data_IF_247917510132
#
_entry.id   IF_247917510132
#
_cell.length_a   1.000
_cell.length_b   1.000
_cell.length_c   1.000
_cell.angle_alpha   90.00
_cell.angle_beta   90.00
_cell.angle_gamma   90.00
#
_symmetry.space_group_name_H-M   'P 1'
#
loop_
_entity.id
_entity.type
_entity.pdbx_description
1 polymer ?
#
# COMPACT_ATOMS: atom_id res chain seq x y z
N UNK A 1 34.33 21.47 58.84
CA UNK A 1 34.45 21.25 56.92
C UNK A 1 34.68 19.32 57.04
N UNK A 2 32.62 19.44 56.72
CA UNK A 2 32.22 18.76 55.56
C UNK A 2 33.61 18.16 54.09
N UNK A 3 32.76 17.00 54.16
CA UNK A 3 32.50 16.53 52.55
C UNK A 3 31.97 15.33 52.96
N UNK A 4 30.59 15.01 52.81
CA UNK A 4 29.52 14.11 52.52
C UNK A 4 28.97 13.96 51.40
N UNK A 5 30.00 13.08 50.33
CA UNK A 5 28.92 12.33 49.24
C UNK A 5 27.98 11.88 49.25
N UNK A 6 26.38 12.39 48.71
CA UNK A 6 25.37 11.58 48.84
C UNK A 6 25.28 10.69 47.27
N UNK A 7 24.64 9.66 47.49
CA UNK A 7 24.37 9.14 46.14
C UNK A 7 22.78 9.70 45.45
N UNK A 8 22.95 9.28 44.62
CA UNK A 8 21.63 9.70 43.85
C UNK A 8 20.66 8.77 43.09
N UNK A 9 19.82 8.02 43.75
CA UNK A 9 18.93 7.36 43.23
C UNK A 9 18.14 8.14 42.17
N UNK A 10 18.14 7.97 40.95
CA UNK A 10 17.41 8.19 40.16
C UNK A 10 15.71 7.26 40.54
N UNK A 11 14.48 7.81 41.14
CA UNK A 11 12.79 7.32 41.38
C UNK A 11 12.46 6.98 39.78
N UNK A 12 12.20 5.37 39.50
CA UNK A 12 11.54 5.25 38.38
C UNK A 12 10.20 5.15 38.57
N UNK A 13 9.27 5.53 37.90
CA UNK A 13 7.78 5.98 38.62
C UNK A 13 7.17 4.53 37.60
N UNK A 14 6.61 3.46 38.67
CA UNK A 14 6.21 3.10 38.23
C UNK A 14 4.65 3.88 37.93
N UNK A 15 3.87 3.68 36.70
CA UNK A 15 2.77 3.81 36.59
C UNK A 15 1.52 2.27 36.42
N UNK A 16 1.35 2.35 37.63
CA UNK A 16 0.11 1.14 37.98
C UNK A 16 -1.10 1.81 38.06
N UNK A 17 -2.13 2.01 37.24
CA UNK A 17 -3.47 2.08 37.67
C UNK A 17 -4.07 1.84 36.20
N UNK A 18 -4.69 0.51 36.31
CA UNK A 18 -5.70 -0.49 35.81
C UNK A 18 -6.88 0.45 35.63
N UNK A 19 -7.81 0.53 34.33
CA UNK A 19 -9.48 0.49 34.36
C UNK A 19 -9.99 0.92 33.20
N UNK A 20 -10.28 -0.71 32.32
CA UNK A 20 -11.52 -0.48 30.97
C UNK A 20 -11.19 0.99 30.64
N UNK A 21 -10.85 0.80 29.33
CA UNK A 21 -11.62 1.11 27.98
C UNK A 21 -11.62 0.48 26.77
N UNK A 22 -11.59 -0.59 27.32
CA UNK A 22 -11.96 -1.55 26.09
C UNK A 22 -13.33 -1.93 25.98
N UNK A 23 -14.03 -1.28 25.30
CA UNK A 23 -15.33 -1.60 25.00
C UNK A 23 -16.33 -0.71 23.71
N UNK A 24 -16.07 0.10 24.18
CA UNK A 24 -16.81 1.34 24.31
C UNK A 24 -16.35 2.19 22.49
N UNK A 25 -15.50 2.75 22.20
CA UNK A 25 -14.92 2.83 21.00
C UNK A 25 -14.93 2.08 20.18
N UNK A 26 -14.76 0.76 19.88
CA UNK A 26 -14.55 -0.02 18.71
C UNK A 26 -16.03 -0.58 18.34
N UNK A 27 -16.99 -0.56 19.18
CA UNK A 27 -18.29 -0.51 19.23
C UNK A 27 -18.92 0.55 18.62
N UNK A 28 -18.79 1.61 18.41
CA UNK A 28 -18.36 2.93 17.86
C UNK A 28 -19.16 3.23 16.70
N UNK A 29 -17.66 2.57 15.97
CA UNK A 29 -17.24 2.52 14.96
C UNK A 29 -18.05 1.23 13.87
N UNK A 30 -18.70 0.29 14.92
CA UNK A 30 -19.49 -0.98 13.86
C UNK A 30 -20.79 -0.23 13.40
N UNK A 31 -21.39 0.92 14.10
CA UNK A 31 -22.94 1.29 13.49
C UNK A 31 -22.80 2.38 12.08
N UNK A 32 -21.78 2.76 11.52
CA UNK A 32 -22.01 3.38 10.59
C UNK A 32 -21.01 3.20 9.08
N UNK A 33 -19.89 2.39 9.42
CA UNK A 33 -18.92 2.17 8.34
C UNK A 33 -19.56 0.69 7.68
N UNK A 34 -19.12 1.07 5.80
CA UNK A 34 -19.67 -0.04 5.22
C UNK A 34 -18.56 -1.10 5.04
N UNK A 35 -17.85 -2.07 6.35
CA UNK A 35 -16.97 -2.75 6.16
C UNK A 35 -17.15 -3.83 7.24
N UNK A 36 -16.69 -5.30 6.81
CA UNK A 36 -17.21 -6.43 7.63
C UNK A 36 -16.16 -5.81 8.91
N UNK A 37 -17.14 -6.35 10.07
CA UNK A 37 -16.96 -6.48 11.48
C UNK A 37 -15.67 -6.86 11.82
N UNK A 38 -15.11 -7.93 11.51
CA UNK A 38 -13.14 -8.50 11.48
C UNK A 38 -12.31 -7.60 11.57
N UNK A 39 -12.57 -6.33 10.36
CA UNK A 39 -11.31 -5.35 10.12
C UNK A 39 -11.56 -4.27 10.86
N UNK A 40 -12.96 -3.59 11.04
CA UNK A 40 -13.17 -2.83 11.98
C UNK A 40 -12.20 -2.80 13.41
N UNK A 41 -11.92 -4.02 13.60
CA UNK A 41 -10.95 -4.39 15.25
C UNK A 41 -9.43 -3.90 14.68
N UNK A 42 -9.24 -3.79 13.17
CA UNK A 42 -7.96 -3.30 13.38
C UNK A 42 -8.12 -1.76 12.53
N UNK A 43 -8.92 -1.25 12.74
CA UNK A 43 -9.07 0.32 12.59
C UNK A 43 -8.39 1.14 13.92
N UNK A 44 -7.28 1.87 14.09
CA UNK A 44 -7.12 2.92 14.79
C UNK A 44 -7.99 3.92 14.94
N UNK A 45 -9.03 4.19 15.72
CA UNK A 45 -10.27 5.60 15.87
C UNK A 45 -9.38 6.65 15.82
N UNK A 46 -8.20 6.96 15.76
CA UNK A 46 -7.64 8.25 16.36
C UNK A 46 -7.60 8.43 14.04
N UNK A 47 -7.24 7.48 13.37
CA UNK A 47 -7.33 7.79 12.24
C UNK A 47 -8.23 8.07 11.36
N UNK A 48 -9.56 7.59 11.77
CA UNK A 48 -11.32 8.32 11.37
C UNK A 48 -10.99 9.83 10.95
N UNK A 49 -11.77 9.77 9.55
CA UNK A 49 -12.52 8.73 8.18
C UNK A 49 -11.01 7.99 7.50
N UNK A 50 -10.03 8.05 7.74
CA UNK A 50 -8.67 7.71 6.98
C UNK A 50 -8.07 6.53 7.64
N UNK A 51 -8.43 5.78 7.73
CA UNK A 51 -7.81 4.29 9.02
C UNK A 51 -6.55 3.82 8.02
N UNK A 52 -6.78 3.67 6.70
CA UNK A 52 -5.56 2.94 6.22
C UNK A 52 -4.15 3.88 5.62
N UNK A 53 -4.59 5.28 6.10
CA UNK A 53 -3.63 6.23 5.84
C UNK A 53 -3.41 6.92 5.04
N UNK A 54 -1.90 7.38 4.51
CA UNK A 54 -1.96 8.15 3.01
C UNK A 54 -0.66 7.04 2.58
N UNK A 55 -0.89 7.39 1.32
CA UNK A 55 0.69 6.75 0.32
C UNK A 55 0.77 7.95 -0.43
N UNK A 56 2.01 7.89 -1.34
CA UNK A 56 2.30 8.70 -2.48
C UNK A 56 3.46 7.76 -3.13
N UNK A 57 3.15 7.57 -4.65
CA UNK A 57 3.77 7.04 -5.42
C UNK A 57 4.08 7.71 -6.94
N UNK A 58 4.58 6.80 -7.91
CA UNK A 58 4.88 6.91 -9.00
C UNK A 58 5.27 8.34 -8.93
N UNK A 59 6.84 8.71 -8.39
CA UNK A 59 7.35 10.01 -8.60
C UNK A 59 8.19 10.00 -9.82
N UNK A 60 7.32 11.04 -10.17
CA UNK A 60 8.83 11.33 -11.37
C UNK A 60 9.21 12.91 -11.32
N UNK A 61 9.61 13.77 -11.91
CA UNK A 61 10.36 14.84 -11.67
C UNK A 61 9.12 15.77 -11.40
N UNK A 62 8.39 15.80 -12.15
CA UNK A 62 7.29 17.50 -11.96
C UNK A 62 6.23 16.65 -11.29
N UNK A 63 5.90 15.80 -11.24
CA UNK A 63 4.70 15.35 -10.55
C UNK A 63 4.60 14.00 -9.82
N UNK A 64 3.53 13.49 -8.66
CA UNK A 64 3.50 12.26 -7.92
C UNK A 64 1.92 12.26 -7.64
N UNK A 65 1.61 10.73 -7.31
CA UNK A 65 0.85 10.24 -7.00
C UNK A 65 0.68 10.42 -5.47
N UNK A 66 -0.38 11.30 -4.91
CA UNK A 66 -0.69 10.93 -3.33
C UNK A 66 -2.01 10.19 -3.40
N UNK A 67 -2.55 9.72 -2.65
CA UNK A 67 -3.43 8.55 -2.01
C UNK A 67 -4.06 8.39 -0.96
N UNK A 68 -5.14 7.79 -0.54
CA UNK A 68 -5.78 7.82 0.64
C UNK A 68 -7.21 7.14 0.38
N UNK A 69 -7.66 6.38 1.34
CA UNK A 69 -8.66 5.90 1.40
C UNK A 69 -9.94 6.16 2.41
N UNK A 70 -11.38 6.83 2.11
CA UNK A 70 -12.08 7.17 3.14
C UNK A 70 -13.31 6.14 3.79
N UNK A 71 -13.13 5.89 4.94
CA UNK A 71 -14.27 4.86 5.09
C UNK A 71 -15.34 5.81 5.41
N UNK A 72 -16.66 5.97 5.13
CA UNK A 72 -17.94 6.41 5.20
C UNK A 72 -19.12 5.21 5.25
N UNK A 73 -20.06 5.96 5.88
CA UNK A 73 -21.68 4.89 5.17
C UNK A 73 -21.87 5.37 4.24
N UNK A 74 -22.86 4.27 3.48
CA UNK A 74 -23.09 3.91 2.59
C UNK A 74 -23.59 4.86 1.46
N UNK A 75 -23.17 4.44 -0.02
CA UNK A 75 -23.62 4.99 -1.01
C UNK A 75 -23.81 6.07 -1.65
N UNK A 76 -22.81 7.43 -0.93
CA UNK A 76 -22.90 8.69 -1.41
C UNK A 76 -21.30 8.67 -2.72
N UNK A 77 -21.39 9.79 -3.76
CA UNK A 77 -20.74 10.14 -3.91
C UNK A 77 -19.76 11.40 -2.63
N UNK A 78 -18.57 11.62 -2.66
CA UNK A 78 -17.76 11.97 -1.54
C UNK A 78 -16.95 13.46 -2.14
N UNK A 79 -16.53 14.16 -1.62
CA UNK A 79 -15.80 15.21 -1.96
C UNK A 79 -14.95 15.11 -0.93
N UNK A 80 -13.60 14.66 -1.30
CA UNK A 80 -12.09 15.08 -0.53
C UNK A 80 -11.00 16.20 -1.10
N UNK A 81 -10.92 16.75 -0.16
CA UNK A 81 -10.21 17.84 -0.37
C UNK A 81 -9.00 17.56 -0.07
N UNK A 82 -7.65 17.82 -1.02
CA UNK A 82 -6.46 17.70 -0.71
C UNK A 82 -5.06 18.70 -0.88
N UNK A 83 -4.57 18.89 -0.01
CA UNK A 83 -3.51 20.26 -0.11
C UNK A 83 -2.12 19.32 0.06
N UNK A 84 -1.09 19.68 -0.79
CA UNK A 84 0.35 19.94 -0.74
C UNK A 84 0.93 20.98 -0.92
N UNK A 85 2.02 20.77 0.83
CA UNK A 85 2.97 22.06 0.95
C UNK A 85 5.01 21.28 1.04
N UNK A 86 4.99 22.46 1.09
CA UNK A 86 7.64 22.28 0.80
C UNK A 86 7.50 22.28 2.45
N UNK A 87 6.48 21.86 3.24
CA UNK A 87 7.14 21.96 4.69
C UNK A 87 5.92 20.86 5.59
N UNK A 88 6.85 20.33 6.66
CA UNK A 88 5.44 19.60 6.99
C UNK A 88 5.02 20.18 8.34
N UNK A 89 4.89 21.35 8.54
CA UNK A 89 3.93 21.97 8.85
C UNK A 89 2.46 22.66 8.54
N UNK A 90 2.48 22.05 6.73
CA UNK A 90 1.70 22.34 5.96
C UNK A 90 1.35 23.42 6.24
N UNK A 91 2.08 24.31 6.04
CA UNK A 91 2.13 26.51 6.43
C UNK A 91 2.11 26.95 5.10
N UNK A 92 3.40 26.22 3.90
CA UNK A 92 3.12 26.70 2.72
C UNK A 92 2.89 25.59 1.67
N UNK A 93 1.48 25.95 1.50
CA UNK A 93 0.97 24.88 0.37
C UNK A 93 1.25 25.77 -1.14
N UNK A 94 1.50 24.46 -1.73
CA UNK A 94 2.00 24.75 -3.14
C UNK A 94 1.06 24.22 -3.71
N UNK A 95 0.39 23.35 -3.38
CA UNK A 95 -0.90 23.17 -4.12
C UNK A 95 -1.73 22.42 -3.48
N UNK A 96 -3.56 22.41 -4.33
CA UNK A 96 -4.56 21.70 -3.13
C UNK A 96 -5.35 21.34 -4.23
N UNK A 97 -6.44 20.95 -3.73
CA UNK A 97 -7.69 20.92 -4.85
C UNK A 97 -8.70 19.70 -4.20
N UNK A 98 -9.69 19.47 -4.93
CA UNK A 98 -10.80 18.71 -4.30
C UNK A 98 -11.24 17.45 -5.35
N UNK A 99 -11.21 16.11 -5.23
CA UNK A 99 -11.51 15.36 -5.60
C UNK A 99 -12.71 14.23 -5.20
N UNK A 100 -13.76 13.79 -6.37
CA UNK A 100 -15.19 13.15 -6.09
C UNK A 100 -14.31 11.43 -6.08
N UNK A 101 -15.32 11.00 -5.00
CA UNK A 101 -14.89 9.33 -5.11
C UNK A 101 -16.15 9.08 -4.34
N UNK A 102 -16.37 7.65 -4.89
CA UNK A 102 -17.52 6.79 -4.33
C UNK A 102 -17.40 5.29 -4.35
N UNK A 103 -17.95 4.32 -4.00
CA UNK A 103 -18.36 2.72 -3.38
C UNK A 103 -18.11 2.48 -4.98
N UNK A 104 -18.16 2.43 -5.95
CA UNK A 104 -17.41 2.24 -7.21
C UNK A 104 -15.96 1.95 -7.45
N UNK A 105 -15.18 2.81 -6.28
CA UNK A 105 -13.82 2.63 -6.38
C UNK A 105 -13.74 2.87 -4.87
N UNK A 106 -14.12 2.07 -4.27
CA UNK A 106 -13.78 2.06 -2.56
C UNK A 106 -13.51 2.67 -1.98
N UNK A 107 -14.44 3.97 -2.54
CA UNK A 107 -13.64 5.26 -1.83
C UNK A 107 -12.43 5.60 -1.80
N UNK A 108 -11.64 4.90 -2.31
CA UNK A 108 -10.29 5.62 -2.53
C UNK A 108 -10.01 7.01 -3.31
N UNK A 109 -9.04 7.68 -2.67
CA UNK A 109 -8.75 8.89 -3.53
C UNK A 109 -7.07 8.66 -3.90
N UNK A 110 -7.36 9.58 -5.11
CA UNK A 110 -6.04 9.38 -5.99
C UNK A 110 -5.32 10.14 -7.17
N UNK A 111 -4.52 11.26 -6.78
CA UNK A 111 -4.42 12.67 -7.64
C UNK A 111 -3.05 12.38 -7.83
N UNK A 112 -2.86 13.27 -9.19
CA UNK A 112 -1.49 13.33 -9.88
C UNK A 112 -1.30 14.48 -9.97
N UNK A 113 -0.26 14.78 -8.22
CA UNK A 113 0.10 16.57 -8.15
C UNK A 113 1.13 16.99 -8.78
N UNK A 114 1.01 17.89 -10.27
CA UNK A 114 1.74 18.53 -11.01
C UNK A 114 2.39 19.52 -10.75
N UNK A 115 3.39 20.29 -11.63
CA UNK A 115 4.14 21.49 -11.32
C UNK A 115 4.66 21.35 -10.06
N UNK A 116 5.36 20.20 -9.80
CA UNK A 116 6.24 20.32 -8.50
C UNK A 116 7.90 20.32 -9.34
N UNK A 117 8.91 21.15 -8.35
CA UNK A 117 10.00 20.59 -8.49
C UNK A 117 11.27 19.26 -8.16
N UNK A 118 12.00 18.77 -8.81
CA UNK A 118 12.05 17.75 -9.10
C UNK A 118 12.97 17.67 -7.98
N UNK A 119 13.65 16.06 -7.68
CA UNK A 119 14.37 15.69 -6.79
C UNK A 119 14.05 16.66 -5.21
N UNK A 120 12.92 16.73 -4.99
CA UNK A 120 11.90 18.39 -4.02
C UNK A 120 11.19 17.18 -3.21
N UNK A 121 11.55 17.69 -1.79
CA UNK A 121 10.32 17.12 -0.64
C UNK A 121 9.14 17.83 -0.83
N UNK A 122 8.28 16.69 -0.61
CA UNK A 122 6.72 17.48 -0.17
C UNK A 122 6.49 17.22 0.54
N UNK A 123 5.29 17.63 1.58
CA UNK A 123 4.21 17.20 1.88
C UNK A 123 2.93 17.44 2.20
N UNK A 124 1.77 16.15 2.35
CA UNK A 124 0.81 16.21 1.75
C UNK A 124 -0.45 15.78 3.14
N UNK A 125 -1.83 16.10 3.08
CA UNK A 125 -3.01 15.49 3.57
C UNK A 125 -4.07 15.75 2.93
N UNK A 126 -5.19 15.10 3.46
CA UNK A 126 -6.03 14.57 2.79
C UNK A 126 -7.41 15.06 3.60
N UNK A 127 -8.51 16.25 3.30
CA UNK A 127 -9.65 16.68 4.32
C UNK A 127 -10.85 16.19 4.05
N UNK A 128 -11.48 15.96 4.53
CA UNK A 128 -12.84 15.21 4.72
C UNK A 128 -13.75 15.26 5.98
N UNK A 129 -14.85 15.79 5.91
CA UNK A 129 -16.18 16.71 7.29
C UNK A 129 -14.71 17.11 8.13
N UNK A 130 -14.07 17.85 7.47
CA UNK A 130 -13.53 18.88 8.87
C UNK A 130 -12.29 17.92 9.54
N UNK A 131 -12.68 16.71 9.43
CA UNK A 131 -11.11 15.73 9.80
C UNK A 131 -10.27 16.19 8.71
N UNK A 132 -8.79 15.71 9.39
CA UNK A 132 -7.48 15.30 8.76
C UNK A 132 -7.59 14.11 8.25
N UNK A 133 -6.39 13.90 7.16
CA UNK A 133 -5.66 12.41 7.30
C UNK A 133 -4.30 13.15 8.01
N UNK A 134 -3.28 11.93 8.91
CA UNK A 134 -2.15 11.81 8.84
C UNK A 134 -1.20 12.55 7.86
N UNK A 135 -0.39 13.27 7.86
CA UNK A 135 0.58 14.43 7.03
C UNK A 135 1.42 12.85 6.31
N UNK A 136 1.82 12.93 4.81
CA UNK A 136 2.02 12.25 4.18
C UNK A 136 3.47 13.04 3.89
N UNK A 137 4.52 12.21 3.43
CA UNK A 137 6.02 12.51 2.95
C UNK A 137 5.82 11.93 1.28
N UNK A 138 6.39 12.91 0.49
CA UNK A 138 6.80 12.27 -0.72
C UNK A 138 8.02 13.30 -1.09
N UNK A 139 8.79 12.13 -1.88
CA UNK A 139 9.48 13.35 -3.15
C UNK A 139 9.66 12.59 -4.11
N UNK A 140 9.57 13.82 -4.76
CA UNK A 140 9.46 13.87 -6.58
C UNK A 140 10.79 12.95 -6.92
N UNK A 141 10.78 12.72 -8.48
CA UNK A 141 11.92 11.85 -8.92
C UNK A 141 13.01 13.03 -9.41
N UNK A 142 14.41 12.72 -9.78
CA UNK A 142 15.03 13.83 -10.62
C UNK A 142 15.82 14.65 -9.89
N UNK A 143 17.12 14.51 -9.18
CA UNK A 143 17.95 15.89 -9.80
C UNK A 143 19.41 15.33 -9.58
N UNK A 144 20.08 15.74 -10.93
CA UNK A 144 20.91 15.55 -11.20
C UNK A 144 21.93 16.06 -9.73
N UNK A 145 22.00 16.53 -8.87
CA UNK A 145 22.48 17.46 -7.66
C UNK A 145 22.94 16.67 -6.98
N UNK A 146 22.33 15.42 -6.37
CA UNK A 146 22.67 14.89 -5.63
C UNK A 146 23.74 13.70 -5.83
N UNK A 147 24.26 13.40 -7.40
CA UNK A 147 24.74 12.27 -7.65
C UNK A 147 24.88 10.79 -6.75
N UNK A 148 23.88 10.56 -6.67
CA UNK A 148 23.56 9.38 -6.07
C UNK A 148 21.69 9.08 -5.71
N UNK A 149 21.76 7.86 -6.00
CA UNK A 149 20.09 7.52 -5.59
C UNK A 149 19.76 5.99 -4.66
N UNK A 150 19.03 6.50 -3.55
CA UNK A 150 19.09 5.01 -2.51
C UNK A 150 17.68 4.68 -2.73
N UNK A 151 17.52 3.31 -2.88
CA UNK A 151 16.33 2.95 -3.45
C UNK A 151 16.09 1.67 -2.66
N UNK A 152 14.92 1.51 -2.05
CA UNK A 152 14.76 0.39 -1.08
C UNK A 152 13.89 -0.99 -1.71
N UNK A 153 13.93 -1.99 -1.60
CA UNK A 153 13.26 -3.13 -2.62
C UNK A 153 12.53 -3.58 -1.75
N UNK A 154 11.45 -3.95 -1.79
CA UNK A 154 11.04 -5.37 -1.39
C UNK A 154 8.95 -6.08 -2.29
N UNK A 155 9.26 -7.18 -1.77
CA UNK A 155 8.38 -7.81 -2.42
C UNK A 155 7.87 -9.13 -1.05
N UNK A 156 7.04 -9.94 -2.10
CA UNK A 156 6.80 -11.28 -1.14
C UNK A 156 5.95 -10.27 0.71
N UNK A 157 5.12 -9.80 0.33
CA UNK A 157 4.52 -9.32 1.89
C UNK A 157 3.54 -10.33 2.73
N UNK A 158 4.07 -11.45 2.81
CA UNK A 158 2.74 -12.74 3.38
C UNK A 158 2.49 -12.09 4.54
N UNK A 159 1.08 -11.43 4.95
CA UNK A 159 0.47 -11.19 6.14
C UNK A 159 0.85 -12.06 7.36
N UNK A 160 0.24 -13.12 7.13
CA UNK A 160 0.80 -14.73 7.43
C UNK A 160 1.89 -15.27 8.37
N UNK A 161 2.61 -14.72 7.33
CA UNK A 161 3.88 -15.32 7.75
C UNK A 161 5.09 -14.35 8.40
N UNK A 162 4.62 -13.41 9.18
CA UNK A 162 5.13 -11.97 9.68
C UNK A 162 4.99 -11.26 9.91
N UNK A 163 5.35 -10.42 11.09
CA UNK A 163 5.34 -8.65 10.78
C UNK A 163 6.19 -8.15 9.79
N UNK A 164 5.68 -6.63 9.53
CA UNK A 164 6.55 -5.98 8.38
C UNK A 164 7.55 -5.29 9.17
N UNK A 165 8.36 -5.88 10.09
CA UNK A 165 9.49 -5.11 10.57
C UNK A 165 10.10 -4.23 9.45
N UNK A 166 10.55 -5.02 8.42
CA UNK A 166 11.07 -4.35 7.17
C UNK A 166 10.08 -2.60 7.00
N UNK A 167 9.34 -2.87 6.26
CA UNK A 167 8.76 -1.24 5.72
C UNK A 167 8.97 -0.43 7.50
N UNK A 168 8.82 -1.42 8.49
CA UNK A 168 8.99 -0.32 9.54
C UNK A 168 10.41 0.33 9.38
N UNK A 169 11.48 -0.51 9.19
CA UNK A 169 12.66 0.06 8.94
C UNK A 169 12.63 0.96 7.82
N UNK A 170 12.13 1.13 6.79
CA UNK A 170 12.14 1.32 5.78
C UNK A 170 11.90 2.90 6.09
N UNK A 171 10.64 3.15 7.13
CA UNK A 171 10.13 3.98 7.74
C UNK A 171 11.10 5.19 8.12
N UNK A 172 12.07 4.75 8.53
CA UNK A 172 13.17 5.33 9.38
C UNK A 172 13.84 5.83 8.63
N UNK A 173 14.20 5.33 7.22
CA UNK A 173 15.35 5.58 6.53
C UNK A 173 15.11 7.03 5.87
N UNK A 174 15.32 7.94 6.28
CA UNK A 174 15.07 9.49 5.48
C UNK A 174 15.90 9.31 3.94
N UNK A 175 17.29 8.39 3.72
CA UNK A 175 18.41 8.50 2.69
C UNK A 175 17.25 8.23 1.62
N UNK A 176 16.14 7.76 1.94
CA UNK A 176 15.37 6.81 0.28
C UNK A 176 14.95 7.43 -0.40
N UNK A 177 14.93 7.43 -1.57
CA UNK A 177 14.52 8.61 -2.99
C UNK A 177 12.83 8.13 -2.85
N UNK A 178 13.24 6.63 -3.02
CA UNK A 178 11.66 6.05 -3.41
C UNK A 178 11.52 4.38 -2.69
N UNK A 179 10.84 3.56 -2.36
CA UNK A 179 10.73 1.90 -2.35
C UNK A 179 10.07 1.55 -3.26
N UNK A 180 10.49 0.85 -4.01
CA UNK A 180 10.25 -0.48 -4.95
C UNK A 180 9.56 -1.69 -5.07
N UNK A 181 8.24 -1.53 -4.55
CA UNK A 181 7.76 -3.05 -4.54
C UNK A 181 7.40 -4.31 -5.76
N UNK A 182 8.12 -5.00 -6.15
CA UNK A 182 8.62 -6.19 -6.80
C UNK A 182 6.99 -7.44 -6.82
N UNK A 183 5.82 -6.75 -6.44
CA UNK A 183 4.83 -7.96 -6.66
C UNK A 183 4.78 -8.46 -5.04
N UNK A 184 3.80 -9.02 -5.35
CA UNK A 184 3.23 -10.02 -4.10
C UNK A 184 2.91 -9.08 -2.74
N UNK A 185 2.51 -8.15 -3.05
CA UNK A 185 2.08 -7.08 -1.94
C UNK A 185 0.65 -7.81 -1.31
N UNK A 186 0.23 -8.19 -1.86
CA UNK A 186 -1.20 -9.37 -0.87
C UNK A 186 -0.93 -10.85 -1.32
N UNK A 187 -1.48 -11.67 -0.87
CA UNK A 187 -1.59 -13.30 -1.17
C UNK A 187 -2.47 -13.04 -1.11
N UNK A 188 -3.82 -14.02 -2.04
CA UNK A 188 -4.47 -14.37 -2.78
C UNK A 188 -5.78 -15.35 -1.07
N UNK A 189 -4.60 -16.31 -0.81
CA UNK A 189 -5.25 -17.51 -0.08
C UNK A 189 -5.95 -17.28 1.28
N UNK A 190 -6.92 -18.66 1.35
CA UNK A 190 -7.54 -18.54 2.78
C UNK A 190 -6.29 -18.48 4.05
N UNK A 191 -6.92 -18.35 5.25
CA UNK A 191 -5.82 -18.57 6.36
C UNK A 191 -5.40 -19.99 6.71
N UNK A 192 -4.03 -20.04 6.79
CA UNK A 192 -3.14 -21.43 7.27
C UNK A 192 -3.13 -22.32 5.92
N UNK A 193 -3.99 -21.86 4.49
CA UNK A 193 -3.13 -22.41 3.33
C UNK A 193 -2.03 -22.01 2.75
N UNK A 194 -1.45 -20.85 3.17
CA UNK A 194 -0.16 -20.60 2.61
C UNK A 194 0.30 -19.34 3.59
N UNK A 195 0.63 -19.65 5.31
CA UNK A 195 0.73 -18.86 5.88
C UNK A 195 1.01 -19.24 7.56
N UNK A 196 1.15 -18.82 8.41
CA UNK A 196 1.55 -19.31 9.67
C UNK A 196 0.88 -18.54 10.43
N UNK A 197 -0.86 -18.92 10.50
CA UNK A 197 -1.53 -18.22 11.48
C UNK A 197 -1.15 -18.87 13.01
N UNK A 198 0.00 -19.28 13.52
CA UNK A 198 0.29 -19.46 14.95
C UNK A 198 0.90 -17.71 15.54
N UNK A 199 1.38 -16.72 14.99
CA UNK A 199 1.57 -15.47 15.01
C UNK A 199 -0.33 -15.05 15.44
N UNK A 200 -1.34 -15.30 15.33
CA UNK A 200 -2.43 -14.62 15.47
C UNK A 200 -2.93 -13.58 14.41
N UNK A 201 -2.09 -13.37 13.22
CA UNK A 201 -1.68 -12.75 11.63
C UNK A 201 -2.71 -13.66 11.21
N UNK A 202 -4.12 -13.03 10.71
CA UNK A 202 -4.71 -14.26 10.21
C UNK A 202 -5.32 -13.44 8.59
N UNK A 203 -5.56 -13.99 7.97
CA UNK A 203 -5.61 -12.73 6.07
C UNK A 203 -7.55 -13.05 6.29
N UNK A 204 -7.65 -11.65 6.24
CA UNK A 204 -9.52 -11.28 5.32
C UNK A 204 -9.30 -11.10 4.60
N UNK A 205 -11.07 -11.08 4.01
CA UNK A 205 -11.82 -12.23 4.49
C UNK A 205 -11.31 -13.29 4.65
N UNK A 206 -11.51 -14.69 5.23
CA UNK A 206 -11.04 -16.30 5.69
C UNK A 206 -11.56 -17.02 4.82
N UNK A 207 -11.03 -16.68 3.35
CA UNK A 207 -11.41 -17.13 2.00
C UNK A 207 -10.75 -17.19 1.48
N UNK A 208 -10.54 -17.87 0.26
CA UNK A 208 -9.69 -17.56 -1.15
C UNK A 208 -9.67 -16.55 -1.85
N UNK A 209 -9.39 -15.29 -1.76
CA UNK A 209 -10.19 -13.80 -2.57
C UNK A 209 -10.14 -14.16 -4.05
N UNK A 210 -11.56 -14.01 -4.29
CA UNK A 210 -11.77 -14.07 -6.01
C UNK A 210 -13.05 -12.85 -6.58
N UNK A 211 -13.46 -12.61 -5.40
CA UNK A 211 -14.42 -11.36 -6.28
C UNK A 211 -13.70 -10.12 -5.80
N UNK A 212 -14.18 -8.68 -6.42
CA UNK A 212 -13.65 -7.65 -6.40
C UNK A 212 -13.87 -7.01 -5.03
N UNK A 213 -14.96 -7.81 -4.12
CA UNK A 213 -15.45 -7.25 -2.68
C UNK A 213 -14.18 -8.12 -1.56
N UNK A 214 -13.47 -9.31 -2.61
CA UNK A 214 -12.96 -10.16 -1.47
C UNK A 214 -10.86 -9.08 -1.51
N UNK A 215 -10.57 -8.97 -3.13
CA UNK A 215 -9.74 -8.40 -3.11
C UNK A 215 -9.25 -7.08 -2.21
N UNK A 216 -10.60 -5.89 -2.51
CA UNK A 216 -10.70 -5.01 -2.18
C UNK A 216 -10.36 -4.84 -0.51
N UNK A 217 -10.46 -6.10 0.09
CA UNK A 217 -10.92 -6.44 1.83
C UNK A 217 -9.74 -6.74 2.25
N UNK A 218 -8.92 -7.65 1.00
CA UNK A 218 -7.23 -8.23 1.34
C UNK A 218 -6.84 -6.69 1.43
N UNK A 219 -6.61 -6.09 0.86
CA UNK A 219 -5.60 -4.81 0.49
C UNK A 219 -6.13 -4.02 1.94
N UNK A 220 -7.21 -4.00 2.16
CA UNK A 220 -7.33 -3.55 3.51
C UNK A 220 -7.35 -3.75 4.26
N UNK A 221 -6.90 -4.91 4.59
CA UNK A 221 -6.24 -5.83 5.96
C UNK A 221 -4.60 -5.35 5.83
N UNK A 222 -4.09 -5.45 4.94
CA UNK A 222 -2.47 -4.97 4.25
C UNK A 222 -2.31 -3.42 5.06
N UNK A 223 -3.28 -3.06 3.99
CA UNK A 223 -2.71 -1.04 4.73
C UNK A 223 -3.70 -0.89 6.23
N UNK A 224 -3.84 -1.99 6.96
CA UNK A 224 -3.71 -1.88 8.73
C UNK A 224 -2.91 -2.19 9.25
N UNK A 225 -2.17 -2.25 8.11
CA UNK A 225 -0.49 -3.22 9.23
C UNK A 225 0.39 -1.19 9.34
N UNK A 226 0.27 -0.80 10.84
CA UNK A 226 0.75 0.14 10.96
C UNK A 226 3.08 0.54 10.26
N UNK A 227 3.11 -0.75 10.60
CA UNK A 227 4.62 -0.45 9.77
C UNK A 227 4.63 -0.53 8.48
N UNK A 228 3.79 -1.36 7.63
CA UNK A 228 3.21 -0.43 5.80
C UNK A 228 2.40 0.83 5.92
N UNK A 229 1.99 1.31 7.07
CA UNK A 229 1.06 2.68 6.52
C UNK A 229 2.66 3.26 7.36
N UNK A 230 3.34 3.30 7.82
CA UNK A 230 4.40 4.05 8.11
C UNK A 230 5.00 4.17 7.31
N UNK A 231 5.42 3.02 5.71
CA UNK A 231 6.62 3.00 5.31
C UNK A 231 5.90 3.81 3.74
N UNK A 232 4.63 4.23 3.39
CA UNK A 232 3.68 4.23 2.60
C UNK A 232 3.46 6.11 3.09
N UNK A 233 3.52 5.96 4.53
CA UNK A 233 3.68 7.68 5.13
C UNK A 233 4.49 8.51 4.32
N UNK A 234 5.91 7.68 4.54
CA UNK A 234 6.76 8.30 4.58
C UNK A 234 7.91 8.58 3.10
N UNK A 235 7.38 7.66 2.16
CA UNK A 235 8.10 7.36 1.25
C UNK A 235 7.35 7.15 -0.26
N UNK A 236 7.66 8.12 -1.09
CA UNK A 236 7.22 7.04 -2.39
C UNK A 236 7.23 5.68 -2.89
N UNK A 237 6.49 4.89 -3.00
CA UNK A 237 6.24 3.91 -3.72
C UNK A 237 6.19 3.52 -5.19
N UNK A 238 7.11 3.21 -5.97
CA UNK A 238 7.08 2.58 -7.34
C UNK A 238 7.15 1.20 -6.98
N UNK A 239 5.59 0.60 -7.58
CA UNK A 239 5.16 -0.61 -7.42
C UNK A 239 4.73 -1.19 -8.79
N UNK A 240 5.29 -2.42 -8.83
CA UNK A 240 4.49 -3.92 -10.12
C UNK A 240 3.78 -4.66 -9.51
N UNK A 241 2.52 -5.54 -9.94
CA UNK A 241 2.26 -6.84 -9.32
C UNK A 241 3.14 -7.96 -9.29
N UNK A 242 2.82 -9.30 -8.90
CA UNK A 242 3.19 -9.84 -9.85
C UNK A 242 2.22 -11.33 -9.70
N UNK A 243 2.29 -12.44 -9.33
CA UNK A 243 1.00 -13.22 -9.27
C UNK A 243 0.20 -13.00 -8.06
N UNK A 244 1.02 -13.11 -7.49
CA UNK A 244 -0.32 -13.19 -5.84
C UNK A 244 -1.01 -11.98 -5.66
N UNK A 245 -0.98 -10.98 -6.52
CA UNK A 245 -2.31 -9.61 -6.76
C UNK A 245 -3.57 -10.53 -7.40
N UNK A 246 -3.28 -11.39 -7.88
CA UNK A 246 -4.22 -12.26 -8.85
C UNK A 246 -4.48 -13.54 -7.75
N UNK A 247 -3.72 -14.63 -8.42
CA UNK A 247 -3.75 -16.03 -8.25
C UNK A 247 -2.26 -16.25 -8.44
N UNK A 248 -1.68 -17.62 -7.40
CA UNK A 248 -0.42 -17.99 -7.40
C UNK A 248 0.12 -18.42 -9.03
N UNK A 249 0.78 -18.03 -9.68
CA UNK A 249 1.40 -18.53 -10.13
C UNK A 249 0.77 -18.32 -11.89
N UNK A 250 -0.05 -16.88 -11.79
CA UNK A 250 -0.61 -16.49 -13.06
C UNK A 250 0.48 -16.19 -13.83
N UNK A 251 -0.53 -16.08 -15.11
CA UNK A 251 -0.52 -15.95 -16.65
C UNK A 251 -1.17 -15.54 -17.43
N UNK A 252 -1.28 -14.93 -18.58
CA UNK A 252 -2.17 -14.18 -19.15
C UNK A 252 -3.90 -14.78 -19.50
N UNK A 253 -3.82 -16.37 -19.42
CA UNK A 253 -4.79 -17.42 -19.67
C UNK A 253 -5.40 -17.72 -18.61
N UNK A 254 -4.60 -17.95 -17.22
CA UNK A 254 -4.59 -18.69 -15.87
C UNK A 254 -3.84 -18.14 -15.41
N UNK A 255 -4.02 -19.15 -14.19
CA UNK A 255 -3.13 -19.76 -12.86
C UNK A 255 -3.25 -21.41 -12.13
N UNK A 256 -1.96 -21.03 -11.61
CA UNK A 256 -2.34 -22.35 -10.86
C UNK A 256 -3.71 -22.32 -9.82
N UNK A 257 -3.80 -21.55 -9.05
CA UNK A 257 -4.28 -21.07 -7.87
C UNK A 257 -5.85 -20.80 -8.43
N UNK A 258 -6.39 -21.42 -9.93
CA UNK A 258 -7.52 -20.86 -10.61
C UNK A 258 -8.11 -22.16 -10.96
N UNK A 259 -9.43 -22.22 -10.95
CA UNK A 259 -10.05 -23.61 -11.30
C UNK A 259 -11.12 -23.55 -11.93
N UNK A 260 -12.15 -24.27 -12.61
CA UNK A 260 -13.04 -24.26 -13.25
C UNK A 260 -14.12 -23.95 -12.52
N UNK A 261 -14.54 -24.56 -11.29
CA UNK A 261 -15.15 -24.28 -9.90
C UNK A 261 -15.66 -22.41 -9.42
N UNK A 262 -14.46 -21.27 -10.08
CA UNK A 262 -14.34 -20.77 -9.44
C UNK A 262 -14.52 -19.41 -10.20
N UNK A 263 -15.21 -19.71 -11.83
CA UNK A 263 -15.48 -18.71 -12.55
C UNK A 263 -14.52 -18.68 -13.73
N UNK A 264 -14.94 -17.42 -14.54
CA UNK A 264 -14.07 -17.19 -15.46
C UNK A 264 -12.85 -16.25 -15.14
N UNK A 265 -11.60 -17.05 -15.14
CA UNK A 265 -10.35 -16.30 -15.26
C UNK A 265 -10.44 -15.11 -15.20
N UNK A 266 -11.08 -14.37 -16.40
CA UNK A 266 -10.74 -12.95 -17.28
C UNK A 266 -11.80 -12.48 -15.93
N UNK A 267 -12.21 -12.75 -15.61
CA UNK A 267 -13.28 -12.14 -14.55
C UNK A 267 -12.68 -11.88 -13.00
N UNK A 268 -12.15 -13.08 -12.74
CA UNK A 268 -11.02 -13.02 -11.33
C UNK A 268 -9.75 -11.54 -11.58
N UNK A 269 -9.35 -12.10 -12.94
CA UNK A 269 -8.11 -10.86 -13.23
C UNK A 269 -8.37 -9.33 -13.10
N UNK A 270 -9.54 -8.90 -14.31
CA UNK A 270 -10.35 -7.94 -14.10
C UNK A 270 -10.63 -7.72 -12.35
N UNK A 271 -10.66 -7.76 -11.42
CA UNK A 271 -11.53 -7.84 -10.13
C UNK A 271 -10.26 -7.51 -9.46
N UNK A 272 -9.32 -8.61 -9.78
CA UNK A 272 -7.75 -7.81 -9.30
C UNK A 272 -6.99 -6.74 -9.33
N UNK A 273 -7.19 -6.31 -10.93
CA UNK A 273 -6.38 -5.59 -11.31
C UNK A 273 -7.48 -4.29 -10.84
N UNK A 274 -8.48 -4.08 -11.13
CA UNK A 274 -9.17 -2.73 -10.53
C UNK A 274 -8.93 -2.61 -8.76
N UNK A 275 -9.21 -4.16 -8.08
CA UNK A 275 -8.74 -3.68 -6.72
C UNK A 275 -6.98 -2.72 -6.71
N UNK A 276 -6.12 -3.55 -7.17
CA UNK A 276 -4.78 -3.08 -7.53
C UNK A 276 -4.82 -1.57 -7.85
N UNK A 277 -5.62 -1.27 -9.09
CA UNK A 277 -5.59 0.49 -9.01
C UNK A 277 -6.07 1.03 -7.89
N UNK A 278 -7.16 0.82 -7.24
CA UNK A 278 -7.89 1.41 -6.48
C UNK A 278 -6.83 1.53 -5.17
N UNK A 279 -6.25 0.74 -4.90
CA UNK A 279 -5.37 0.70 -3.79
C UNK A 279 -3.56 0.94 -3.66
N UNK A 280 -3.23 0.97 -4.58
CA UNK A 280 -1.83 1.26 -4.57
C UNK A 280 -1.45 2.69 -5.52
N UNK A 281 -0.71 3.56 -5.21
CA UNK A 281 -0.89 4.97 -5.21
C UNK A 281 0.23 4.67 -6.79
N UNK A 282 -0.57 4.33 -7.70
CA UNK A 282 -0.08 4.34 -8.79
C UNK A 282 -0.57 4.74 -9.86
N UNK A 283 0.02 5.06 -11.42
CA UNK A 283 -0.80 5.83 -12.29
C UNK A 283 -1.49 4.49 -13.10
N UNK A 284 -2.86 4.79 -13.34
CA UNK A 284 -3.85 3.98 -13.90
C UNK A 284 -3.37 3.45 -15.79
N UNK A 285 -3.02 2.47 -16.23
CA UNK A 285 -2.11 2.84 -17.65
C UNK A 285 -2.77 0.89 -18.07
N UNK A 286 -3.31 0.92 -19.70
CA UNK A 286 -3.77 -0.10 -20.10
C UNK A 286 -3.21 -1.07 -19.94
N UNK A 287 -1.25 -1.30 -20.10
CA UNK A 287 -0.63 -1.49 -19.83
C UNK A 287 0.54 -1.89 -18.88
N UNK A 288 0.91 -2.43 -17.82
CA UNK A 288 1.51 -1.91 -16.73
C UNK A 288 2.77 -1.64 -16.43
N UNK A 289 3.86 -1.42 -17.57
CA UNK A 289 4.90 -0.91 -18.06
C UNK A 289 5.32 0.53 -17.71
N UNK A 290 6.56 0.80 -16.86
CA UNK A 290 6.65 2.09 -16.21
C UNK A 290 7.67 2.82 -16.36
N UNK A 291 8.24 4.04 -16.49
CA UNK A 291 9.72 4.13 -16.64
C UNK A 291 10.02 5.28 -15.55
N UNK A 292 10.68 5.02 -15.02
CA UNK A 292 11.41 6.46 -13.74
C UNK A 292 12.47 6.40 -13.99
N UNK A 293 12.49 7.71 -13.89
CA UNK A 293 14.15 8.59 -14.56
C UNK A 293 14.34 9.33 -13.29
N UNK A 294 15.48 8.95 -12.93
CA UNK A 294 16.47 9.15 -11.68
C UNK A 294 17.26 10.60 -12.16
N UNK A 295 17.33 11.35 -12.47
CA UNK A 295 18.40 12.33 -13.71
C UNK A 295 19.13 11.64 -14.18
N UNK A 296 20.18 12.11 -14.40
CA UNK A 296 21.27 11.49 -15.21
C UNK A 296 21.83 10.22 -15.18
N UNK A 297 21.53 9.59 -13.62
CA UNK A 297 21.76 8.62 -13.14
C UNK A 297 21.51 6.98 -13.72
N UNK A 298 20.50 7.42 -13.48
CA UNK A 298 19.42 5.84 -13.95
C UNK A 298 18.01 6.35 -14.30
N UNK A 299 17.75 5.25 -15.64
CA UNK A 299 16.46 4.77 -15.48
C UNK A 299 16.14 3.30 -15.08
N UNK A 300 15.21 3.61 -14.31
CA UNK A 300 14.06 2.50 -13.99
C UNK A 300 12.85 2.12 -14.55
N UNK A 301 12.54 0.97 -15.33
CA UNK A 301 12.23 -0.20 -16.21
C UNK A 301 11.74 -0.90 -15.20
N UNK A 302 9.62 -0.74 -14.81
CA UNK A 302 9.12 -1.30 -14.57
C UNK A 302 8.27 -2.66 -15.37
N UNK A 303 8.46 -3.75 -15.12
CA UNK A 303 7.75 -4.63 -16.52
C UNK A 303 6.64 -5.56 -15.56
N UNK A 304 5.82 -5.63 -16.31
CA UNK A 304 4.74 -6.65 -15.94
C UNK A 304 4.60 -8.02 -16.97
N UNK A 305 5.59 -9.10 -16.07
CA UNK A 305 5.74 -10.27 -16.48
C UNK A 305 4.75 -11.31 -15.95
N UNK A 306 3.73 -11.07 -16.04
CA UNK A 306 2.53 -11.40 -15.61
C UNK A 306 1.31 -12.04 -16.44
N UNK A 307 0.39 -10.77 -16.74
CA UNK A 307 -0.52 -10.38 -17.50
C UNK A 307 -0.27 -9.90 -18.95
N UNK A 308 0.04 -9.02 -18.86
CA UNK A 308 0.37 -8.96 -20.46
C UNK A 308 0.61 -9.65 -21.56
N UNK A 309 2.10 -10.07 -21.06
CA UNK A 309 2.17 -11.37 -22.33
C UNK A 309 3.32 -12.68 -21.44
N UNK A 310 3.11 -13.01 -20.47
CA UNK A 310 3.23 -14.59 -19.79
C UNK A 310 2.02 -15.35 -20.47
N UNK A 311 3.49 -16.40 -21.18
CA UNK A 311 2.42 -17.62 -21.41
C UNK A 311 2.71 -18.91 -20.11
N UNK A 312 1.96 -19.57 -19.97
CA UNK A 312 1.67 -21.01 -18.61
C UNK A 312 3.31 -21.37 -18.82
N UNK A 313 3.84 -21.29 -17.84
CA UNK A 313 5.06 -21.68 -17.14
C UNK A 313 4.79 -23.52 -17.28
N UNK A 314 6.33 -23.78 -17.86
CA UNK A 314 6.35 -25.10 -17.78
C UNK A 314 7.13 -25.67 -16.62
N UNK A 315 6.51 -26.54 -15.95
CA UNK A 315 7.25 -27.23 -14.74
C UNK A 315 8.53 -27.90 -14.83
N UNK A 316 9.05 -28.55 -15.81
CA UNK A 316 10.32 -29.31 -16.54
C UNK A 316 10.63 -29.04 -17.71
N UNK A 317 12.16 -28.69 -17.21
CA UNK A 317 12.96 -28.40 -19.10
C UNK A 317 13.03 -29.84 -19.85
N UNK A 318 12.44 -30.82 -20.12
CA UNK A 318 12.26 -32.23 -20.38
C UNK A 318 10.33 -31.95 -21.05
N UNK A 319 9.49 -30.64 -21.21
CA UNK A 319 8.43 -30.66 -21.78
C UNK A 319 9.11 -30.31 -22.56
N UNK A 320 8.16 -30.73 -24.05
CA UNK A 320 8.15 -30.10 -25.07
C UNK A 320 7.76 -28.67 -25.43
N UNK A 321 7.00 -28.43 -24.56
CA UNK A 321 6.88 -27.12 -24.67
C UNK A 321 8.06 -26.29 -23.74
N UNK A 322 9.33 -26.52 -23.21
CA UNK A 322 10.33 -25.72 -22.88
C UNK A 322 11.33 -24.59 -23.87
N UNK A 323 11.19 -25.40 -24.81
CA UNK A 323 11.71 -24.38 -26.13
C UNK A 323 11.27 -24.39 -26.75
N UNK A 324 9.58 -23.93 -27.11
CA UNK A 324 8.86 -23.57 -27.74
C UNK A 324 9.62 -21.69 -28.51
N UNK A 325 9.31 -21.72 -29.25
CA UNK A 325 9.82 -19.99 -29.43
C UNK A 325 8.50 -19.25 -28.94
N UNK A 326 7.41 -19.98 -29.09
CA UNK A 326 6.15 -18.90 -28.94
C UNK A 326 5.95 -18.40 -27.74
N UNK A 327 6.56 -19.33 -26.82
CA UNK A 327 6.49 -18.32 -25.14
C UNK A 327 7.23 -17.53 -24.73
N UNK A 328 6.37 -16.75 -24.05
CA UNK A 328 6.64 -15.25 -23.76
C UNK A 328 6.36 -15.28 -22.04
N UNK A 329 7.35 -13.97 -22.06
CA UNK A 329 7.48 -13.15 -20.74
C UNK A 329 6.94 -11.95 -20.83
N UNK A 330 7.12 -11.68 -21.65
CA UNK A 330 6.48 -9.93 -22.00
C UNK A 330 6.18 -9.84 -23.16
N UNK A 331 4.83 -8.91 -23.30
CA UNK A 331 3.94 -8.76 -24.18
C UNK A 331 4.60 -7.86 -25.32
#
# INVERSE_FOLDING_TARGET
MIRTLLSFLLLAAFLSCNDKSDSTDAMILEKGLDEPPEILKLFDPELGPFYHGVASGDPLSHSVIIWTRVSVGHNQEIIVDWEMAADSEMTNIVSKGQVKTSGTKDYTVKVDVGDLEPGSDYFYRFIYDGKKSIIGHTRTSGSDSQGRINLAFASCSNYEWGYFNNYRLMSFDKSLDAVVHLGDYIYEYAPGEYGDTTLGRINYPPLEIKTLSDYRYRYSQYRTDADLMAAHQQHAFIAIWDDHESANNSYREGAQNHNEGEGEWSQRMAWAKQAYYEWMPIRETEELYRRFEFGSLASLLMLDTRITGRTEQVEDMASANFRDPDRHIIG
#
